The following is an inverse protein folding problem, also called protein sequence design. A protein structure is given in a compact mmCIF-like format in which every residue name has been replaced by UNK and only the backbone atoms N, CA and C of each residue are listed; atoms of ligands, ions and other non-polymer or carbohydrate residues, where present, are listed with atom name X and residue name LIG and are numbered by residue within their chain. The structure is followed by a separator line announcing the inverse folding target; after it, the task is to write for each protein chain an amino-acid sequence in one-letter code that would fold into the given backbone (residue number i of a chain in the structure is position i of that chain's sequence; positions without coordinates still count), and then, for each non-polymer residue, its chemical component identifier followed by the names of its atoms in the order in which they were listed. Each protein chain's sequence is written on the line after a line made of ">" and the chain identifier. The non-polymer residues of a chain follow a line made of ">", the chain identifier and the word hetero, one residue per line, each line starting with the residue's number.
data_IF_058141763418
#
_entry.id   IF_058141763418
#
_cell.length_a   1.000
_cell.length_b   1.000
_cell.length_c   1.000
_cell.angle_alpha   90.00
_cell.angle_beta   90.00
_cell.angle_gamma   90.00
#
_symmetry.space_group_name_H-M   'P 1'
#
loop_
_entity.id
_entity.type
_entity.pdbx_description
1 polymer ?
#
# COMPACT_ATOMS: atom_id res chain seq x y z
N UNK A 1 25.64 -18.34 2.33
CA UNK A 1 25.03 -17.32 2.59
C UNK A 1 23.94 -17.58 1.94
N UNK A 2 22.73 -16.80 2.83
CA UNK A 2 21.70 -16.77 2.26
C UNK A 2 21.01 -15.25 2.15
N UNK A 3 20.44 -14.85 0.46
CA UNK A 3 19.90 -13.72 0.74
C UNK A 3 18.43 -13.80 0.88
N UNK A 4 18.46 -13.05 1.76
CA UNK A 4 16.82 -12.44 1.71
C UNK A 4 16.11 -11.25 2.15
N UNK A 5 15.16 -11.19 1.92
CA UNK A 5 14.60 -9.71 2.05
C UNK A 5 13.73 -9.58 3.07
N UNK A 6 13.84 -9.06 4.39
CA UNK A 6 12.52 -9.37 5.53
C UNK A 6 11.52 -8.42 5.18
N UNK A 7 10.85 -9.06 6.27
CA UNK A 7 9.21 -8.13 6.02
C UNK A 7 9.58 -6.63 6.49
N UNK A 8 10.28 -6.17 7.20
CA UNK A 8 10.74 -4.96 8.08
C UNK A 8 11.72 -4.01 7.09
N UNK A 9 12.21 -4.98 5.90
CA UNK A 9 13.16 -3.95 5.07
C UNK A 9 12.23 -3.72 3.74
N UNK A 10 11.41 -4.88 3.71
CA UNK A 10 10.48 -4.29 2.62
C UNK A 10 9.03 -3.42 3.25
N UNK A 11 8.83 -3.34 4.39
CA UNK A 11 8.07 -2.35 4.74
C UNK A 11 9.09 -1.08 5.04
N UNK A 12 10.05 -0.82 5.52
CA UNK A 12 10.52 0.63 4.98
C UNK A 12 10.38 1.10 3.63
N UNK A 13 10.97 -0.05 2.51
CA UNK A 13 11.20 0.66 1.28
C UNK A 13 10.10 1.42 0.83
N UNK A 14 8.28 0.44 1.19
CA UNK A 14 7.30 1.00 0.96
C UNK A 14 7.01 2.20 1.59
N UNK A 15 7.34 2.68 2.63
CA UNK A 15 7.46 3.51 3.54
C UNK A 15 7.75 4.88 3.54
N UNK A 16 8.93 4.67 2.46
CA UNK A 16 9.52 5.63 2.32
C UNK A 16 9.08 6.45 0.36
N UNK A 17 8.40 4.87 -0.29
CA UNK A 17 7.99 5.55 -1.74
C UNK A 17 6.52 6.08 -0.99
N UNK A 18 6.12 6.09 -0.03
CA UNK A 18 4.74 6.94 0.01
C UNK A 18 5.23 8.29 0.86
N UNK A 19 6.31 8.13 1.65
CA UNK A 19 6.56 9.94 1.88
C UNK A 19 6.61 10.67 0.60
N UNK A 20 7.83 10.09 -0.33
CA UNK A 20 7.67 10.81 -1.45
C UNK A 20 6.73 11.07 -2.55
N UNK A 21 5.43 10.20 -2.37
CA UNK A 21 4.36 10.26 -3.10
C UNK A 21 3.39 11.83 -2.06
N UNK A 22 3.86 11.45 -1.10
CA UNK A 22 2.97 12.47 -0.09
C UNK A 22 3.01 13.46 -0.67
N UNK A 23 4.92 14.00 -0.44
CA UNK A 23 5.58 15.45 -0.33
C UNK A 23 5.18 16.32 -1.77
N UNK A 24 5.40 14.75 -2.61
CA UNK A 24 5.36 15.60 -4.01
C UNK A 24 3.60 16.08 -4.27
N UNK A 25 2.88 14.98 -4.36
CA UNK A 25 1.13 15.19 -4.27
C UNK A 25 0.40 16.46 -3.56
N UNK A 26 1.35 16.56 -1.89
CA UNK A 26 0.96 18.32 -1.32
C UNK A 26 1.23 19.69 -2.36
N UNK A 27 2.42 19.32 -3.19
CA UNK A 27 2.84 20.71 -3.86
C UNK A 27 1.90 20.30 -5.46
N UNK A 28 1.63 19.19 -5.25
CA UNK A 28 0.83 18.76 -7.21
C UNK A 28 -0.37 18.37 -6.69
N UNK A 29 -0.94 19.17 -6.07
CA UNK A 29 -2.75 18.33 -5.76
C UNK A 29 -3.92 18.09 -6.87
N UNK A 30 -3.36 18.71 -8.07
CA UNK A 30 -4.35 18.78 -9.53
C UNK A 30 -3.80 17.26 -10.25
N UNK A 31 -2.75 16.85 -9.58
CA UNK A 31 -2.11 15.63 -10.38
C UNK A 31 -3.53 14.12 -9.99
N UNK A 32 -4.18 14.52 -8.66
CA UNK A 32 -4.89 13.45 -7.86
C UNK A 32 -5.93 13.39 -8.70
N UNK A 33 -6.53 14.41 -10.00
CA UNK A 33 -7.43 14.59 -10.43
C UNK A 33 -7.15 13.76 -11.54
N UNK A 34 -5.90 13.05 -12.02
CA UNK A 34 -5.04 12.69 -13.48
C UNK A 34 -6.19 11.50 -13.90
N UNK A 35 -6.49 11.00 -14.59
CA UNK A 35 -7.34 9.73 -15.04
C UNK A 35 -6.49 8.88 -15.02
N UNK A 36 -6.74 7.41 -14.58
CA UNK A 36 -5.36 6.61 -14.87
C UNK A 36 -5.61 5.69 -15.91
N UNK A 37 -5.35 5.74 -17.19
CA UNK A 37 -5.43 5.29 -18.73
C UNK A 37 -4.43 3.84 -18.66
N UNK A 38 -4.69 2.97 -19.36
CA UNK A 38 -5.93 2.16 -19.89
C UNK A 38 -6.59 1.92 -18.64
N UNK A 39 -8.07 2.28 -18.36
CA UNK A 39 -8.82 2.13 -17.37
C UNK A 39 -8.31 0.37 -16.15
N UNK A 40 -7.74 0.71 -15.30
CA UNK A 40 -7.68 -0.39 -14.30
C UNK A 40 -8.62 -0.61 -13.46
N UNK A 41 -9.42 -0.36 -13.43
CA UNK A 41 -11.23 0.35 -12.57
C UNK A 41 -11.01 1.22 -11.83
N UNK A 42 -9.55 2.18 -11.66
CA UNK A 42 -9.95 3.11 -11.19
C UNK A 42 -10.30 4.70 -11.80
N UNK A 43 -10.93 5.85 -11.47
CA UNK A 43 -10.83 6.56 -12.43
C UNK A 43 -10.26 7.79 -12.42
N UNK A 44 -9.44 7.65 -11.77
CA UNK A 44 -8.62 9.11 -11.31
C UNK A 44 -7.21 8.25 -10.27
N UNK A 45 -5.81 9.15 -10.59
CA UNK A 45 -5.09 9.16 -9.53
C UNK A 45 -5.36 9.14 -7.75
N UNK A 46 -6.51 9.87 -7.40
CA UNK A 46 -6.94 9.72 -5.87
C UNK A 46 -7.59 8.59 -5.29
N UNK A 47 -8.48 7.86 -6.52
CA UNK A 47 -8.83 7.04 -6.44
C UNK A 47 -8.32 5.46 -6.45
N UNK A 48 -6.87 5.75 -7.24
CA UNK A 48 -5.95 4.80 -6.74
C UNK A 48 -5.14 4.48 -5.74
N UNK A 49 -4.90 5.78 -5.15
CA UNK A 49 -4.38 6.14 -3.60
C UNK A 49 -5.15 5.40 -2.72
N UNK A 50 -6.57 5.73 -2.42
CA UNK A 50 -7.57 5.33 -1.91
C UNK A 50 -7.69 3.61 -1.99
N UNK A 51 -7.68 3.14 -3.13
CA UNK A 51 -7.75 1.84 -3.18
C UNK A 51 -6.24 1.15 -2.49
N UNK A 52 -5.02 2.01 -2.32
CA UNK A 52 -3.78 1.49 -1.60
C UNK A 52 -3.81 1.42 -0.54
N UNK A 53 -4.63 2.07 0.12
CA UNK A 53 -4.68 2.42 1.86
C UNK A 53 -6.17 1.78 1.83
N UNK A 54 -7.40 1.90 1.44
CA UNK A 54 -8.25 0.36 2.22
C UNK A 54 -8.48 -0.83 1.80
N UNK A 55 -7.08 -1.72 0.60
CA UNK A 55 -6.67 -2.59 0.98
C UNK A 55 -5.83 -3.03 1.83
N UNK A 56 -4.67 -2.15 2.10
CA UNK A 56 -4.31 -2.25 3.17
C UNK A 56 -4.89 -2.99 4.47
N UNK A 57 -5.82 -1.93 5.09
CA UNK A 57 -6.72 -1.72 6.04
C UNK A 57 -7.94 -3.36 6.03
N UNK A 58 -8.20 -3.40 4.84
CA UNK A 58 -8.86 -4.60 4.51
C UNK A 58 -8.13 -5.86 4.95
N UNK A 59 -6.44 -5.79 4.48
CA UNK A 59 -6.05 -7.32 4.81
C UNK A 59 -5.61 -7.29 6.01
N UNK A 60 -5.50 -6.35 6.80
CA UNK A 60 -4.96 -6.18 8.32
C UNK A 60 -6.40 -6.55 9.08
N UNK A 61 -7.44 -6.33 8.42
CA UNK A 61 -8.25 -6.31 9.30
C UNK A 61 -8.85 -7.86 9.08
N UNK A 62 -8.35 -9.03 7.91
CA UNK A 62 -8.62 -10.30 8.06
C UNK A 62 -7.43 -10.68 8.51
N UNK A 63 -6.68 -10.42 8.96
CA UNK A 63 -5.39 -10.73 9.99
C UNK A 63 -6.02 -10.98 11.44
N UNK A 64 -6.37 -9.86 11.47
CA UNK A 64 -6.95 -9.21 12.67
C UNK A 64 -8.51 -10.34 13.54
N UNK A 65 -9.33 -10.93 12.29
CA UNK A 65 -10.29 -11.64 12.47
C UNK A 65 -11.27 -10.28 12.57
N UNK A 66 -11.38 -9.21 11.84
CA UNK A 66 -12.08 -8.24 12.18
C UNK A 66 -13.12 -8.04 10.87
N UNK A 67 -14.33 -7.11 11.21
CA UNK A 67 -15.09 -6.85 9.96
C UNK A 67 -14.27 -6.22 9.15
N UNK A 68 -14.40 -6.09 8.05
CA UNK A 68 -13.80 -5.51 6.59
C UNK A 68 -14.75 -4.16 6.38
N UNK A 69 -13.46 -3.04 6.54
CA UNK A 69 -14.42 -1.80 5.95
C UNK A 69 -14.61 -1.81 4.83
N UNK A 70 -15.54 -0.69 4.23
CA UNK A 70 -16.63 -0.64 2.93
C UNK A 70 -15.39 0.15 2.06
N UNK A 71 -15.39 1.72 2.56
CA UNK A 71 -14.36 2.99 2.24
C UNK A 71 -13.38 3.17 3.06
N UNK A 72 -12.72 4.25 2.37
CA UNK A 72 -11.84 5.28 3.73
C UNK A 72 -12.72 6.31 4.31
N UNK A 73 -13.81 6.46 3.62
CA UNK A 73 -14.72 7.93 4.31
C UNK A 73 -14.24 9.01 3.73
N UNK A 74 -12.77 8.99 2.91
CA UNK A 74 -12.26 9.84 2.52
C UNK A 74 -12.63 10.68 0.86
N UNK A 75 -12.72 11.73 0.61
CA UNK A 75 -13.15 11.98 -0.95
C UNK A 75 -11.70 12.33 -1.30
N UNK A 76 -11.05 11.54 -2.47
CA UNK A 76 -10.12 11.37 -2.89
C UNK A 76 -9.14 12.41 -3.31
N UNK A 77 -9.54 13.62 -3.36
CA UNK A 77 -8.79 14.50 -4.00
C UNK A 77 -7.92 15.29 -2.68
N UNK A 78 -8.05 15.14 -1.54
CA UNK A 78 -7.57 15.80 -0.48
C UNK A 78 -6.41 15.34 -0.09
N UNK A 79 -5.31 15.45 -0.42
CA UNK A 79 -3.54 14.40 -0.22
C UNK A 79 -3.87 14.44 1.29
N UNK A 80 -3.42 15.27 2.41
CA UNK A 80 -3.34 15.25 3.69
C UNK A 80 -4.07 14.00 4.30
N UNK A 81 -5.10 14.04 4.32
CA UNK A 81 -6.21 13.22 4.93
C UNK A 81 -6.10 11.85 4.30
N UNK A 82 -5.88 11.66 3.29
CA UNK A 82 -5.58 10.40 2.60
C UNK A 82 -4.21 10.06 2.93
N UNK A 83 -3.49 10.52 2.87
CA UNK A 83 -2.34 10.26 3.38
C UNK A 83 -2.35 9.83 5.07
N UNK A 84 -2.67 10.68 6.02
CA UNK A 84 -2.84 10.54 7.41
C UNK A 84 -3.58 9.27 7.85
N UNK A 85 -4.85 8.73 7.19
CA UNK A 85 -5.41 7.53 7.08
C UNK A 85 -4.67 6.91 7.00
N UNK A 86 -3.66 6.87 5.41
CA UNK A 86 -2.92 5.50 5.21
C UNK A 86 -1.83 5.57 6.15
N UNK A 87 -1.68 6.25 7.18
CA UNK A 87 -0.42 6.24 8.20
C UNK A 87 -0.69 5.86 9.10
N UNK A 88 -1.99 5.93 9.18
CA UNK A 88 -2.66 5.26 10.77
C UNK A 88 -2.58 4.00 10.40
N UNK A 89 -3.12 3.53 9.41
CA UNK A 89 -2.98 1.74 9.20
C UNK A 89 -2.01 1.23 8.83
N UNK A 90 -1.24 1.99 8.38
CA UNK A 90 0.72 1.43 8.55
C UNK A 90 0.95 1.26 9.96
N UNK A 91 0.70 1.98 10.92
CA UNK A 91 1.10 1.94 12.51
C UNK A 91 0.61 0.64 12.71
N UNK A 92 -0.92 0.61 12.83
CA UNK A 92 -1.44 -0.83 13.18
C UNK A 92 -0.85 -1.56 12.39
N UNK A 93 -0.62 -1.86 11.26
CA UNK A 93 0.09 -2.79 10.60
C UNK A 93 1.30 -3.43 11.29
N UNK A 94 2.27 -2.29 11.49
CA UNK A 94 3.73 -2.34 12.16
C UNK A 94 3.50 -3.36 13.85
N UNK A 95 2.39 -2.92 14.28
CA UNK A 95 1.96 -3.27 15.80
C UNK A 95 1.98 -4.50 15.54
N UNK A 96 1.02 -4.84 14.92
CA UNK A 96 0.35 -6.12 14.09
C UNK A 96 1.91 -7.09 14.16
N UNK A 97 2.53 -6.49 13.14
CA UNK A 97 3.91 -7.32 12.72
C UNK A 97 4.69 -7.27 13.95
N UNK A 98 4.97 -6.76 15.02
CA UNK A 98 5.58 -6.55 16.30
C UNK A 98 4.75 -7.88 17.42
N UNK A 99 3.60 -7.76 17.47
CA UNK A 99 2.69 -8.89 18.12
C UNK A 99 2.84 -10.51 17.49
N UNK A 100 2.88 -10.51 16.06
CA UNK A 100 3.44 -11.74 15.05
C UNK A 100 3.91 -12.78 15.69
N UNK A 101 3.85 -13.61 16.11
CA UNK A 101 4.68 -14.81 16.24
C UNK A 101 5.27 -15.57 15.08
N UNK A 102 6.75 -16.14 15.06
CA UNK A 102 7.07 -17.04 13.65
C UNK A 102 6.33 -18.10 13.52
N UNK A 103 5.72 -18.71 14.73
CA UNK A 103 4.97 -20.34 14.20
C UNK A 103 3.55 -19.41 13.64
N UNK A 104 2.76 -18.54 14.33
CA UNK A 104 1.57 -18.28 13.81
C UNK A 104 1.68 -17.80 12.54
N UNK A 105 2.88 -16.91 12.22
CA UNK A 105 3.00 -16.03 11.04
C UNK A 105 2.93 -17.23 9.58
N UNK A 106 3.11 -18.25 9.91
CA UNK A 106 3.34 -19.45 9.19
C UNK A 106 2.61 -20.72 8.96
N UNK A 107 1.60 -20.38 9.78
CA UNK A 107 0.23 -20.93 9.99
C UNK A 107 -1.06 -21.38 8.87
N UNK A 108 -1.49 -21.57 8.12
CA UNK A 108 -2.27 -21.83 7.31
C UNK A 108 -3.71 -21.54 7.42
N UNK A 109 -4.71 -20.53 7.29
CA UNK A 109 -5.48 -19.88 7.92
C UNK A 109 -6.33 -19.62 6.58
N UNK A 110 -7.76 -19.51 6.34
CA UNK A 110 -8.55 -19.61 5.57
C UNK A 110 -9.05 -18.01 5.65
N UNK A 111 -8.87 -17.54 4.54
CA UNK A 111 -9.23 -15.66 4.28
C UNK A 111 -9.93 -15.59 2.93
N UNK A 112 -11.01 -15.33 3.99
CA UNK A 112 -12.17 -14.57 2.74
C UNK A 112 -11.89 -13.52 2.02
N UNK A 113 -11.63 -13.30 0.55
CA UNK A 113 -11.01 -12.45 -0.30
C UNK A 113 -12.24 -12.73 -1.62
N UNK A 114 -12.94 -11.88 -1.81
CA UNK A 114 -13.98 -11.44 -2.76
C UNK A 114 -14.76 -12.71 -3.03
N UNK A 115 -15.19 -12.69 -1.39
CA UNK A 115 -16.10 -13.76 -1.31
C UNK A 115 -15.67 -15.92 -1.75
N UNK A 116 -14.91 -15.55 -1.71
CA UNK A 116 -13.58 -16.69 -1.63
C UNK A 116 -12.57 -17.44 -0.48
N UNK A 117 -13.37 -18.38 0.00
CA UNK A 117 -11.87 -18.92 1.10
C UNK A 117 -10.55 -19.62 0.25
N UNK A 118 -9.51 -18.57 0.86
CA UNK A 118 -8.17 -19.10 0.24
C UNK A 118 -7.05 -19.55 1.52
N UNK A 119 -6.43 -21.00 1.45
CA UNK A 119 -5.60 -21.47 2.15
C UNK A 119 -4.58 -20.30 2.05
N UNK A 120 -4.03 -19.53 3.06
CA UNK A 120 -2.49 -18.79 2.86
C UNK A 120 -2.47 -18.61 4.13
N UNK A 121 -0.83 -18.80 4.38
CA UNK A 121 -0.14 -17.81 5.79
C UNK A 121 -0.74 -16.71 5.94
N UNK A 122 -0.44 -16.54 7.30
CA UNK A 122 -0.23 -14.43 7.50
C UNK A 122 0.75 -13.67 6.94
N UNK A 123 1.98 -14.49 6.76
CA UNK A 123 3.46 -14.25 5.91
C UNK A 123 2.53 -13.88 4.06
N UNK A 124 2.08 -14.40 4.14
CA UNK A 124 1.86 -14.46 2.73
C UNK A 124 1.11 -13.54 2.16
N UNK A 125 -0.24 -13.35 3.06
CA UNK A 125 -1.00 -11.98 3.00
C UNK A 125 -0.20 -10.29 3.32
N UNK A 126 0.94 -10.65 4.52
CA UNK A 126 1.98 -9.23 4.39
C UNK A 126 2.49 -8.87 3.53
N UNK A 127 3.33 -10.27 3.00
CA UNK A 127 4.04 -9.90 2.09
C UNK A 127 3.09 -9.65 0.67
N UNK A 128 2.03 -9.92 0.75
CA UNK A 128 0.78 -9.27 -0.38
C UNK A 128 1.04 -7.63 -0.21
N UNK A 129 0.33 -7.40 0.85
CA UNK A 129 -0.39 -5.97 1.05
C UNK A 129 0.71 -5.18 0.73
N UNK A 130 2.38 -6.00 1.07
CA UNK A 130 3.37 -4.45 0.69
C UNK A 130 3.83 -4.70 -0.91
N UNK A 131 4.20 -5.39 -1.44
CA UNK A 131 3.83 -5.76 -2.52
C UNK A 131 2.43 -5.36 -3.63
N UNK A 132 1.73 -5.75 -3.21
CA UNK A 132 0.41 -4.44 -3.85
C UNK A 132 0.70 -3.16 -3.97
N UNK A 133 0.65 -2.51 -3.21
CA UNK A 133 1.07 -1.11 -2.86
C UNK A 133 2.20 -0.60 -4.20
N UNK A 134 3.46 -1.50 -3.87
CA UNK A 134 4.62 -1.12 -4.66
C UNK A 134 4.37 -1.04 -6.04
N UNK A 135 3.19 -2.15 -6.17
CA UNK A 135 2.87 -2.12 -7.98
C UNK A 135 1.69 -1.43 -8.22
N UNK A 136 0.75 -0.44 -7.14
CA UNK A 136 0.13 0.36 -7.58
C UNK A 136 0.51 2.25 -8.11
N UNK A 137 2.24 2.20 -6.30
CA UNK A 137 2.58 3.51 -6.94
C UNK A 137 3.59 3.34 -8.40
N UNK A 138 3.89 2.35 -8.76
CA UNK A 138 4.54 2.07 -10.35
C UNK A 138 3.07 2.45 -11.56
N UNK A 139 1.93 1.97 -10.87
CA UNK A 139 0.84 2.77 -12.02
C UNK A 139 0.75 3.96 -11.75
N UNK A 140 0.52 4.83 -10.18
CA UNK A 140 0.91 6.08 -10.09
C UNK A 140 1.80 6.92 -10.60
N UNK A 141 2.99 6.66 -10.68
CA UNK A 141 3.79 7.21 -11.51
C UNK A 141 3.74 7.10 -13.01
N UNK A 142 3.25 6.06 -13.69
CA UNK A 142 2.81 5.79 -14.93
C UNK A 142 1.67 7.21 -15.28
N UNK A 143 0.91 6.70 -14.74
CA UNK A 143 -0.32 8.04 -14.65
C UNK A 143 -0.41 9.10 -14.88
N UNK A 144 0.79 9.41 -13.93
CA UNK A 144 1.27 10.90 -13.62
C UNK A 144 2.06 11.31 -14.43
N UNK A 145 3.05 10.56 -14.89
CA UNK A 145 3.99 10.94 -16.33
C UNK A 145 2.65 11.12 -18.19
N UNK A 146 1.63 10.75 -18.11
CA UNK A 146 0.82 10.61 -18.98
C UNK A 146 -0.40 12.00 -18.87
N UNK A 147 0.08 12.02 -17.59
CA UNK A 147 -1.06 13.48 -17.26
C UNK A 147 -0.01 14.60 -17.69
N UNK A 148 1.24 14.74 -18.08
CA UNK A 148 2.27 15.54 -18.15
C UNK A 148 2.89 16.20 -16.88
N UNK A 149 2.98 15.25 -16.21
CA UNK A 149 3.75 16.04 -14.57
C UNK A 149 5.24 15.06 -14.92
N UNK A 150 6.02 15.71 -14.29
CA UNK A 150 7.10 14.85 -13.60
C UNK A 150 6.82 13.98 -12.65
N UNK A 151 6.80 12.60 -12.57
CA UNK A 151 6.61 12.14 -10.89
C UNK A 151 7.73 12.61 -9.97
N UNK A 152 7.98 12.30 -8.57
CA UNK A 152 9.16 12.37 -8.03
C UNK A 152 10.17 11.34 -8.28
N UNK A 153 11.14 11.65 -7.98
CA UNK A 153 12.25 10.85 -8.62
C UNK A 153 12.87 10.05 -7.51
N UNK A 154 13.83 8.83 -7.98
CA UNK A 154 14.38 8.08 -7.21
C UNK A 154 13.57 6.83 -6.44
N UNK A 155 12.54 6.48 -7.18
CA UNK A 155 12.06 5.13 -6.82
C UNK A 155 12.32 3.62 -6.77
N UNK A 156 13.53 3.67 -7.27
CA UNK A 156 14.09 2.36 -7.54
C UNK A 156 15.01 2.08 -5.58
N UNK A 157 14.72 1.19 -5.41
CA UNK A 157 14.81 0.26 -4.40
C UNK A 157 16.80 0.13 -3.97
N UNK A 158 17.33 0.89 -5.21
CA UNK A 158 18.67 1.19 -4.95
C UNK A 158 18.93 2.48 -4.13
N UNK A 159 17.54 3.28 -4.33
CA UNK A 159 17.61 5.17 -3.63
C UNK A 159 17.66 5.08 -2.59
N UNK A 160 17.08 3.64 -1.79
CA UNK A 160 16.37 3.37 -0.80
C UNK A 160 17.43 3.47 0.60
N UNK A 161 16.47 3.70 1.71
CA UNK A 161 17.60 3.88 2.96
C UNK A 161 17.11 1.92 3.62
N UNK A 162 16.20 1.49 2.85
CA UNK A 162 15.66 -0.09 2.98
C UNK A 162 17.04 -1.20 3.17
N UNK A 163 17.69 -2.00 3.75
CA UNK A 163 18.37 -2.49 2.93
C UNK A 163 20.25 -2.19 3.34
N UNK A 164 20.28 -1.47 4.29
CA UNK A 164 21.38 -0.43 4.62
C UNK A 164 22.07 -1.11 5.96
#
# INVERSE_FOLDING_TARGET
>A
MTLQISIDELLRYSSEERDKWRQWLVTHPAAMESPVQPAGGFPTIGKLIDHIFIVERRHLQRLQGQPLSSATGLTGNNVPPLFDYGASVRRELEQYLRELGDEEADEVRQFNVRDRMWPMTPRKLLFHILLHELRHWAQVALAVRLAGFDPPGDHDLFYSHALQ
#
